data_IF_503597383329
#
_entry.id   IF_503597383329
#
_cell.length_a   1.000
_cell.length_b   1.000
_cell.length_c   1.000
_cell.angle_alpha   90.00
_cell.angle_beta   90.00
_cell.angle_gamma   90.00
#
_symmetry.space_group_name_H-M   'P 1'
#
loop_
_entity.id
_entity.type
_entity.pdbx_description
1 polymer ?
#
# COMPACT_ATOMS: atom_id res chain seq x y z
N UNK A 1 -19.98 3.66 9.44
CA UNK A 1 -19.41 3.11 8.51
C UNK A 1 -20.00 3.28 7.55
N UNK A 2 -18.91 3.23 6.38
CA UNK A 2 -19.19 2.96 5.26
C UNK A 2 -18.39 2.05 4.51
N UNK A 3 -18.95 1.46 3.62
CA UNK A 3 -18.29 -0.30 2.79
C UNK A 3 -17.91 0.23 1.94
N UNK A 4 -16.74 -0.81 1.39
CA UNK A 4 -15.57 -0.91 0.24
C UNK A 4 -16.16 -2.46 -0.08
N UNK A 5 -16.66 -2.67 -1.22
CA UNK A 5 -16.75 -3.81 -1.87
C UNK A 5 -15.83 -4.06 -2.83
N UNK A 6 -15.14 -5.03 -2.25
CA UNK A 6 -13.43 -5.62 -3.25
C UNK A 6 -14.45 -6.90 -4.31
N UNK A 7 -14.49 -6.67 -5.14
CA UNK A 7 -14.76 -8.10 -6.42
C UNK A 7 -14.06 -8.53 -7.27
N UNK A 8 -13.06 -9.28 -7.35
CA UNK A 8 -12.53 -9.65 -8.49
C UNK A 8 -13.27 -10.37 -9.87
N UNK A 9 -13.53 -10.95 -10.82
CA UNK A 9 -14.10 -10.88 -12.26
C UNK A 9 -13.45 -12.26 -12.33
N UNK A 10 -13.29 -13.34 -11.81
CA UNK A 10 -13.21 -14.59 -12.78
C UNK A 10 -14.07 -15.72 -12.38
N UNK A 11 -14.23 -16.80 -13.58
CA UNK A 11 -15.19 -17.99 -13.52
C UNK A 11 -14.69 -18.82 -12.37
N UNK A 12 -15.35 -19.32 -11.16
CA UNK A 12 -15.43 -21.06 -10.97
C UNK A 12 -16.53 -21.16 -10.02
N UNK A 13 -17.59 -22.11 -9.84
CA UNK A 13 -18.45 -22.37 -8.95
C UNK A 13 -18.09 -22.31 -7.77
N UNK A 14 -16.89 -22.11 -7.28
CA UNK A 14 -16.60 -21.62 -5.85
C UNK A 14 -17.33 -20.30 -5.18
N UNK A 15 -18.11 -20.02 -3.69
CA UNK A 15 -18.45 -18.86 -3.15
C UNK A 15 -17.52 -18.00 -3.22
N UNK A 16 -17.52 -16.95 -3.92
CA UNK A 16 -16.65 -15.71 -4.31
C UNK A 16 -16.07 -15.49 -2.99
N UNK A 17 -15.02 -15.86 -2.16
CA UNK A 17 -14.59 -14.99 -0.90
C UNK A 17 -14.34 -13.71 -1.04
N UNK A 18 -15.06 -12.85 -0.10
CA UNK A 18 -15.69 -11.88 0.00
C UNK A 18 -14.58 -11.13 1.04
N UNK A 19 -13.68 -10.36 0.74
CA UNK A 19 -12.75 -9.19 1.60
C UNK A 19 -13.85 -8.17 1.50
N UNK A 20 -13.60 -8.17 2.97
CA UNK A 20 -14.65 -6.62 3.12
C UNK A 20 -14.01 -6.01 4.32
N UNK A 21 -13.85 -4.76 4.30
CA UNK A 21 -12.85 -3.89 4.74
C UNK A 21 -13.77 -2.81 5.40
N UNK A 22 -13.78 -3.11 6.60
CA UNK A 22 -14.36 -2.16 7.84
C UNK A 22 -13.57 -0.85 8.43
N UNK A 23 -13.52 0.52 7.62
CA UNK A 23 -12.92 1.65 7.52
C UNK A 23 -13.95 2.10 9.12
N UNK A 24 -12.50 2.58 9.84
CA UNK A 24 -13.18 3.09 11.47
C UNK A 24 -13.29 4.08 11.12
N UNK A 25 -14.72 4.88 12.08
CA UNK A 25 -15.44 6.09 12.02
C UNK A 25 -14.38 6.94 11.92
N UNK A 26 -14.41 8.14 11.19
CA UNK A 26 -13.65 9.15 11.38
C UNK A 26 -12.24 9.13 10.10
N UNK A 27 -12.31 7.79 9.87
CA UNK A 27 -11.36 7.84 8.76
C UNK A 27 -11.79 7.23 7.44
N UNK A 28 -10.55 7.89 6.12
CA UNK A 28 -10.41 7.38 5.10
C UNK A 28 -9.81 6.45 4.41
N UNK A 29 -9.91 4.94 3.86
CA UNK A 29 -8.86 4.35 3.04
C UNK A 29 -9.59 3.83 1.62
N UNK A 30 -8.46 4.34 0.53
CA UNK A 30 -8.86 4.33 -0.53
C UNK A 30 -7.90 3.24 -0.93
N UNK A 31 -8.71 2.16 -1.66
CA UNK A 31 -8.25 0.69 -2.07
C UNK A 31 -8.84 0.32 -3.50
N UNK A 32 -8.00 0.44 -4.20
CA UNK A 32 -8.02 -0.06 -5.56
C UNK A 32 -6.80 -0.98 -6.04
N UNK A 33 -8.03 -2.09 -7.50
CA UNK A 33 -6.67 -2.80 -7.76
C UNK A 33 -5.72 -2.86 -8.11
N UNK A 34 -4.34 -3.08 -7.76
CA UNK A 34 -3.43 -2.79 -8.07
C UNK A 34 -2.95 -2.49 -9.98
N UNK A 35 -2.61 -1.62 -10.33
CA UNK A 35 -2.18 -1.19 -11.35
C UNK A 35 -0.95 -2.31 -11.95
N UNK A 36 -1.27 -2.45 -13.26
CA UNK A 36 0.13 -3.23 -13.71
C UNK A 36 1.28 -2.29 -14.01
N UNK A 37 1.23 -0.65 -14.15
CA UNK A 37 2.04 0.10 -14.04
C UNK A 37 2.71 0.70 -12.95
N UNK A 38 3.92 0.88 -13.46
CA UNK A 38 4.95 1.44 -12.44
C UNK A 38 5.66 2.79 -12.69
N UNK A 39 5.96 3.69 -11.92
CA UNK A 39 6.58 4.82 -12.46
C UNK A 39 7.59 4.73 -12.22
N UNK A 40 8.34 4.08 -11.28
CA UNK A 40 9.46 3.84 -11.44
C UNK A 40 10.35 2.84 -12.67
N UNK A 41 9.45 2.04 -13.08
CA UNK A 41 9.55 0.90 -14.22
C UNK A 41 9.65 1.42 -15.72
N UNK A 42 8.17 2.96 -15.51
CA UNK A 42 8.28 3.32 -16.85
C UNK A 42 9.69 4.34 -16.90
N UNK A 43 10.22 4.46 -15.51
CA UNK A 43 11.67 5.11 -15.81
C UNK A 43 12.54 4.48 -16.29
N UNK A 44 12.89 3.16 -16.35
CA UNK A 44 13.95 2.62 -16.61
C UNK A 44 13.87 2.88 -18.09
N UNK A 45 15.40 2.59 -18.58
CA UNK A 45 15.71 2.84 -20.37
C UNK A 45 14.66 1.95 -20.91
N UNK A 46 14.27 2.25 -21.91
CA UNK A 46 13.41 1.58 -22.96
C UNK A 46 12.13 0.77 -22.27
N UNK A 47 11.57 1.20 -20.98
CA UNK A 47 10.76 0.52 -20.03
C UNK A 47 11.23 -0.93 -19.89
N UNK A 48 12.39 -1.02 -19.21
CA UNK A 48 13.49 -2.69 -19.43
C UNK A 48 13.28 -3.40 -18.58
N UNK A 49 12.17 -2.59 -16.86
CA UNK A 49 11.95 -3.66 -15.72
C UNK A 49 10.58 -4.38 -16.41
N UNK A 50 9.63 -4.00 -17.35
CA UNK A 50 8.78 -5.01 -17.91
C UNK A 50 8.90 -6.08 -18.49
N UNK A 51 10.29 -6.19 -19.14
CA UNK A 51 10.38 -7.30 -19.44
C UNK A 51 10.86 -8.76 -18.61
N UNK A 52 10.47 -8.38 -17.37
CA UNK A 52 10.25 -9.62 -16.10
C UNK A 52 8.90 -9.65 -16.12
N UNK A 53 8.46 -10.71 -16.64
CA UNK A 53 7.28 -11.00 -16.35
C UNK A 53 6.48 -11.41 -14.86
N UNK A 54 7.55 -11.89 -14.33
CA UNK A 54 7.38 -12.13 -12.79
C UNK A 54 6.81 -11.07 -12.34
N UNK A 55 7.73 -10.09 -12.91
CA UNK A 55 7.66 -8.60 -11.88
C UNK A 55 6.46 -7.80 -12.04
N UNK A 56 5.66 -7.93 -14.06
CA UNK A 56 5.14 -7.17 -14.37
C UNK A 56 3.65 -8.03 -13.88
N UNK A 57 3.65 -9.74 -13.70
CA UNK A 57 2.24 -10.16 -13.04
C UNK A 57 2.33 -9.40 -11.83
N UNK A 58 3.38 -9.62 -11.03
CA UNK A 58 3.21 -8.87 -9.44
C UNK A 58 2.76 -7.74 -9.39
N UNK A 59 3.20 -6.64 -9.99
CA UNK A 59 2.05 -5.17 -10.33
C UNK A 59 0.72 -5.58 -9.96
N UNK A 60 -0.36 -6.10 -10.84
CA UNK A 60 -1.12 -5.74 -11.03
C UNK A 60 -1.97 -7.45 -10.07
N UNK A 61 -1.23 -8.06 -9.41
CA UNK A 61 -1.51 -8.73 -8.41
C UNK A 61 -2.35 -8.32 -7.35
N UNK A 62 -3.34 -8.56 -7.18
CA UNK A 62 -4.36 -7.85 -5.70
C UNK A 62 -4.59 -6.19 -5.68
N UNK A 63 -4.38 -6.00 -4.58
CA UNK A 63 -4.97 -4.62 -4.33
C UNK A 63 -3.93 -4.08 -3.61
N UNK A 64 -3.98 -2.44 -4.02
CA UNK A 64 -3.34 -1.44 -3.35
C UNK A 64 -4.07 -0.41 -2.14
N UNK A 65 -3.54 -0.34 -1.24
CA UNK A 65 -3.88 0.62 -0.04
C UNK A 65 -2.88 2.08 0.03
N UNK A 66 -4.02 2.94 -0.81
CA UNK A 66 -3.35 4.22 -0.93
C UNK A 66 -3.02 4.89 0.26
N UNK A 67 -1.66 5.80 0.56
CA UNK A 67 -1.14 6.70 1.47
C UNK A 67 -2.59 6.96 1.62
N UNK A 68 -3.15 8.14 2.93
CA UNK A 68 -3.78 8.83 3.31
C UNK A 68 -3.17 10.08 3.00
N UNK A 69 -1.82 10.38 3.13
CA UNK A 69 -1.35 11.85 3.59
C UNK A 69 0.21 11.47 2.62
N UNK A 70 0.55 12.25 1.80
CA UNK A 70 2.15 12.85 1.92
C UNK A 70 2.70 12.73 2.60
N UNK A 71 4.00 12.21 3.20
CA UNK A 71 5.56 12.44 3.96
C UNK A 71 6.22 11.89 3.13
N UNK A 72 7.35 12.46 3.44
CA UNK A 72 9.01 11.76 3.13
C UNK A 72 9.84 10.90 4.64
N UNK A 73 10.17 9.68 4.78
CA UNK A 73 10.85 9.39 5.61
C UNK A 73 12.36 8.94 4.92
N UNK A 74 13.23 9.25 6.19
CA UNK A 74 14.60 9.35 5.74
C UNK A 74 15.42 8.19 6.56
N UNK A 75 16.16 7.04 6.25
CA UNK A 75 16.78 6.08 7.20
C UNK A 75 18.18 6.27 7.10
N UNK A 76 18.94 6.57 8.06
CA UNK A 76 20.20 6.66 8.44
C UNK A 76 21.48 5.57 8.28
N UNK A 77 20.65 4.61 7.93
CA UNK A 77 21.18 3.02 7.87
C UNK A 77 21.44 2.08 9.27
N UNK A 78 21.25 2.98 10.14
CA UNK A 78 21.39 2.51 11.62
C UNK A 78 20.16 1.08 11.91
N UNK A 79 20.49 0.49 12.98
CA UNK A 79 19.09 -0.47 13.41
C UNK A 79 18.23 0.25 14.79
N UNK A 80 18.91 1.59 14.95
CA UNK A 80 18.01 2.08 16.23
C UNK A 80 16.20 2.58 15.68
N UNK A 81 15.70 2.76 16.88
CA UNK A 81 14.31 2.73 16.73
C UNK A 81 14.24 4.82 15.88
N UNK A 82 15.29 5.37 15.98
CA UNK A 82 15.11 6.77 15.90
C UNK A 82 16.04 6.80 14.71
N UNK A 83 16.31 6.00 14.11
CA UNK A 83 16.91 5.70 12.56
C UNK A 83 16.49 6.61 11.60
N UNK A 84 15.31 5.88 11.89
CA UNK A 84 14.24 6.45 10.72
C UNK A 84 13.57 7.88 10.67
N UNK A 85 13.76 8.84 10.01
CA UNK A 85 13.53 10.73 10.37
C UNK A 85 12.23 10.76 9.25
N UNK A 86 10.74 11.45 9.94
CA UNK A 86 9.30 10.68 9.37
C UNK A 86 9.00 12.26 9.76
N UNK A 87 8.83 12.94 8.45
CA UNK A 87 8.29 14.12 7.83
C UNK A 87 6.86 14.17 7.33
N UNK A 88 5.82 14.79 7.70
CA UNK A 88 4.92 14.49 6.96
C UNK A 88 4.57 15.79 6.36
N UNK A 89 3.69 15.87 5.32
CA UNK A 89 3.38 17.26 4.30
C UNK A 89 2.82 18.35 5.18
N UNK A 90 2.84 19.62 4.76
CA UNK A 90 2.79 21.12 5.34
C UNK A 90 0.73 20.35 5.50
N UNK A 91 -0.02 20.64 6.88
CA UNK A 91 -0.95 20.16 6.92
C UNK A 91 -1.77 18.86 7.01
N UNK A 92 -1.02 18.03 7.33
CA UNK A 92 -0.75 16.63 7.34
C UNK A 92 -0.23 15.43 8.34
N UNK A 93 -0.63 14.77 8.38
CA UNK A 93 0.29 13.62 9.83
C UNK A 93 0.56 12.76 8.92
N UNK A 94 1.94 11.75 8.89
CA UNK A 94 2.41 10.76 8.48
C UNK A 94 1.58 9.30 8.71
N UNK A 95 1.04 8.92 8.14
CA UNK A 95 0.59 7.46 7.80
C UNK A 95 1.11 6.37 8.66
N UNK A 96 2.52 6.90 8.75
CA UNK A 96 3.71 5.68 9.19
C UNK A 96 4.35 6.35 10.36
N UNK A 97 5.04 5.12 11.02
CA UNK A 97 5.92 5.10 12.20
C UNK A 97 6.84 4.65 12.41
N UNK A 98 8.35 4.62 12.91
CA UNK A 98 9.40 3.74 13.10
C UNK A 98 9.21 3.45 14.30
N UNK A 99 8.23 2.17 14.41
CA UNK A 99 8.15 1.21 15.78
C UNK A 99 9.19 0.25 16.12
N UNK A 100 9.95 -0.72 15.29
CA UNK A 100 10.79 -1.88 15.48
C UNK A 100 12.09 -1.40 15.53
N UNK A 101 12.87 -0.05 14.74
CA UNK A 101 14.13 -0.16 14.31
C UNK A 101 14.29 -0.72 13.01
N UNK A 102 15.68 -0.98 12.82
CA UNK A 102 16.30 -1.56 11.69
C UNK A 102 15.83 -1.41 10.61
N UNK A 103 15.38 0.22 10.44
CA UNK A 103 14.87 0.67 8.83
C UNK A 103 13.37 0.01 8.70
N UNK A 104 12.57 -0.30 9.63
CA UNK A 104 11.59 -0.96 9.57
C UNK A 104 10.14 0.26 9.52
N UNK A 105 9.48 0.23 8.67
CA UNK A 105 8.62 1.75 8.10
C UNK A 105 7.35 0.89 8.50
N UNK A 106 6.78 0.82 9.30
CA UNK A 106 5.34 0.83 9.65
C UNK A 106 4.06 1.81 9.54
N UNK A 107 3.03 1.28 8.82
CA UNK A 107 2.21 1.95 8.39
C UNK A 107 0.79 1.34 9.10
N UNK A 108 0.14 2.13 9.92
CA UNK A 108 -1.52 1.88 10.03
C UNK A 108 -2.41 2.03 9.58
N UNK A 109 -3.13 0.61 9.44
CA UNK A 109 -4.39 0.82 8.26
C UNK A 109 -5.38 0.69 9.60
N UNK A 110 -6.17 2.08 8.86
CA UNK A 110 -7.64 2.27 9.65
C UNK A 110 -8.99 1.18 9.74
N UNK A 111 -8.47 0.00 9.47
CA UNK A 111 -9.50 -0.85 8.96
C UNK A 111 -9.57 -2.84 9.47
N UNK A 112 -10.74 -2.84 9.79
CA UNK A 112 -10.86 -4.28 9.97
C UNK A 112 -11.44 -5.22 8.70
N UNK A 113 -10.51 -6.12 8.49
CA UNK A 113 -10.86 -6.86 7.28
C UNK A 113 -11.83 -8.29 7.91
N UNK A 114 -12.70 -8.36 6.94
CA UNK A 114 -13.62 -10.07 7.16
C UNK A 114 -13.42 -10.78 5.73
N UNK A 115 -13.31 -11.96 5.98
CA UNK A 115 -13.14 -13.21 5.08
C UNK A 115 -14.78 -13.55 4.92
#
# INVERSE_FOLDING_TARGET
MRAAIIASQLFTDRPRMKLIAHVLDGHTLDIRPAPHERAWMDATDQRYAYRCLPLAIANAHGWELLCQSGFEASWDGSDALAAITITADAGTHAPAISHFGYGVLTFHVPCLFRT
#
